data_IF_709390737773
#
_entry.id   IF_709390737773
#
_cell.length_a   1.000
_cell.length_b   1.000
_cell.length_c   1.000
_cell.angle_alpha   90.00
_cell.angle_beta   90.00
_cell.angle_gamma   90.00
#
_symmetry.space_group_name_H-M   'P 1'
#
loop_
_entity.id
_entity.type
_entity.pdbx_description
1 polymer ?
#
# COMPACT_ATOMS: atom_id res chain seq x y z
N UNK A 1 30.12 -27.78 3.35
CA UNK A 1 30.43 -26.52 2.31
C UNK A 1 31.61 -26.16 2.84
N UNK A 2 32.60 -26.15 1.81
CA UNK A 2 33.56 -25.10 2.31
C UNK A 2 33.37 -23.64 2.57
N UNK A 3 33.36 -22.74 3.68
CA UNK A 3 33.59 -21.45 3.45
C UNK A 3 34.73 -20.65 2.58
N UNK A 4 34.34 -20.91 1.28
CA UNK A 4 35.98 -19.41 0.49
C UNK A 4 35.24 -18.35 1.27
N UNK A 5 36.87 -17.77 1.94
CA UNK A 5 36.63 -16.45 2.23
C UNK A 5 37.86 -15.51 1.57
N UNK A 6 37.18 -14.90 1.40
CA UNK A 6 38.20 -13.65 0.49
C UNK A 6 39.91 -13.20 1.29
N UNK A 7 40.60 -12.59 0.53
CA UNK A 7 41.35 -12.29 0.97
C UNK A 7 41.06 -10.86 1.73
N UNK A 8 41.71 -10.78 2.92
CA UNK A 8 41.56 -9.69 3.19
C UNK A 8 42.73 -8.31 2.85
N UNK A 9 42.64 -7.10 3.22
CA UNK A 9 43.63 -5.79 2.98
C UNK A 9 44.78 -6.31 3.76
N UNK A 10 44.66 -6.84 5.21
CA UNK A 10 45.90 -7.33 5.45
C UNK A 10 46.76 -8.11 5.05
N UNK A 11 46.18 -9.56 4.49
CA UNK A 11 46.59 -10.66 4.06
C UNK A 11 47.45 -10.17 2.86
N UNK A 12 46.43 -9.13 1.96
CA UNK A 12 47.39 -8.83 0.79
C UNK A 12 48.63 -7.47 0.64
N UNK A 13 48.75 -7.33 2.17
CA UNK A 13 49.61 -6.37 2.60
C UNK A 13 51.00 -7.66 2.84
N UNK A 14 50.41 -8.71 3.17
CA UNK A 14 51.36 -9.72 3.61
C UNK A 14 51.51 -10.09 2.08
N UNK A 15 51.25 -10.27 1.46
CA UNK A 15 51.28 -10.67 -0.14
C UNK A 15 52.76 -10.30 -0.30
N UNK A 16 51.96 -8.71 -0.47
CA UNK A 16 53.35 -7.96 -1.01
C UNK A 16 54.62 -8.04 -0.03
N UNK A 17 54.34 -7.74 1.45
CA UNK A 17 55.70 -7.83 2.20
C UNK A 17 56.70 -9.16 1.79
N UNK A 18 56.11 -10.18 1.76
CA UNK A 18 56.70 -11.34 1.28
C UNK A 18 57.22 -11.54 -0.24
N UNK A 19 56.60 -10.99 -1.20
CA UNK A 19 56.95 -10.86 -2.22
C UNK A 19 58.18 -9.76 -2.66
N UNK A 20 58.29 -8.75 -1.54
CA UNK A 20 59.54 -7.52 -1.79
C UNK A 20 60.89 -8.38 -1.03
N UNK A 21 60.28 -9.40 -0.79
CA UNK A 21 61.62 -10.36 -0.09
C UNK A 21 61.72 -12.02 -0.48
N UNK A 22 61.45 -11.83 -1.86
CA UNK A 22 61.72 -13.16 -2.65
C UNK A 22 60.89 -14.33 -2.41
N UNK A 23 60.38 -14.38 -1.04
CA UNK A 23 59.65 -15.40 -1.02
C UNK A 23 59.06 -16.29 -2.08
N UNK A 24 58.89 -17.40 -1.90
CA UNK A 24 58.04 -18.48 -3.08
C UNK A 24 56.37 -18.28 -2.68
N UNK A 25 55.84 -18.35 -3.94
CA UNK A 25 54.40 -18.70 -3.54
C UNK A 25 54.02 -19.84 -2.35
N UNK A 26 54.75 -20.75 -2.28
CA UNK A 26 54.41 -21.90 -0.98
C UNK A 26 54.72 -21.79 0.02
N UNK A 27 55.58 -20.80 0.91
CA UNK A 27 56.20 -19.97 1.79
C UNK A 27 54.96 -19.25 2.22
N UNK A 28 54.89 -17.98 1.14
CA UNK A 28 53.47 -17.14 1.58
C UNK A 28 52.40 -18.00 1.52
N UNK A 29 51.95 -18.92 1.26
CA UNK A 29 50.33 -19.74 1.01
C UNK A 29 50.82 -20.38 2.86
N UNK A 30 51.87 -21.12 2.93
CA UNK A 30 51.96 -21.39 4.85
C UNK A 30 51.83 -20.20 5.42
N UNK A 31 52.48 -19.32 5.18
CA UNK A 31 52.06 -18.44 6.40
C UNK A 31 50.55 -17.73 6.76
N UNK A 32 50.52 -17.34 5.45
CA UNK A 32 48.77 -16.94 5.23
C UNK A 32 48.06 -18.41 5.65
N UNK A 33 48.24 -19.34 5.82
CA UNK A 33 47.59 -20.56 6.11
C UNK A 33 46.19 -20.74 4.91
N UNK A 34 46.63 -20.38 3.19
CA UNK A 34 45.97 -19.96 2.57
C UNK A 34 46.78 -21.63 1.27
N UNK A 35 45.52 -21.93 0.49
CA UNK A 35 46.19 -22.90 -0.42
C UNK A 35 46.86 -22.19 -1.38
N UNK A 36 47.93 -22.61 -2.10
CA UNK A 36 48.91 -22.34 -3.16
C UNK A 36 48.32 -21.89 -4.25
N UNK A 37 47.52 -22.32 -4.55
CA UNK A 37 46.32 -22.08 -5.37
C UNK A 37 45.73 -20.75 -5.70
N UNK A 38 45.25 -20.32 -4.51
CA UNK A 38 44.74 -19.11 -4.47
C UNK A 38 45.31 -17.96 -4.08
N UNK A 39 46.40 -18.23 -3.46
CA UNK A 39 47.79 -17.09 -3.33
C UNK A 39 48.24 -16.80 -4.73
N UNK A 40 48.93 -17.98 -5.37
CA UNK A 40 48.80 -17.79 -7.16
C UNK A 40 48.24 -17.11 -8.08
N UNK A 41 46.50 -17.25 -7.92
CA UNK A 41 45.74 -16.80 -8.23
C UNK A 41 45.27 -15.49 -7.91
N UNK A 42 45.09 -15.13 -7.00
CA UNK A 42 45.55 -13.67 -6.06
C UNK A 42 46.60 -12.47 -6.78
N UNK A 43 47.35 -13.18 -6.57
CA UNK A 43 49.07 -12.19 -7.38
C UNK A 43 48.53 -12.43 -8.34
N UNK A 44 48.57 -13.57 -9.96
CA UNK A 44 48.04 -13.40 -10.84
C UNK A 44 47.04 -12.49 -11.52
N UNK A 45 45.69 -12.27 -10.84
CA UNK A 45 44.85 -11.63 -10.89
C UNK A 45 44.55 -10.01 -10.51
N UNK A 46 45.46 -9.45 -10.47
CA UNK A 46 45.62 -8.50 -9.05
C UNK A 46 47.13 -7.31 -9.41
N UNK A 47 47.88 -8.43 -10.24
CA UNK A 47 49.41 -7.57 -10.52
C UNK A 47 48.84 -6.60 -11.57
N UNK A 48 49.26 -5.46 -11.94
CA UNK A 48 49.51 -4.57 -12.98
C UNK A 48 50.13 -4.64 -14.18
N UNK A 49 49.96 -3.96 -15.02
CA UNK A 49 50.82 -4.06 -16.63
C UNK A 49 51.91 -3.87 -16.45
N UNK A 50 52.61 -2.99 -15.21
CA UNK A 50 54.33 -3.57 -14.95
C UNK A 50 54.64 -4.35 -14.41
N UNK A 51 53.85 -5.70 -13.76
CA UNK A 51 54.58 -6.74 -13.59
C UNK A 51 54.36 -6.88 -11.47
N UNK A 52 54.01 -5.74 -10.95
CA UNK A 52 53.66 -5.15 -9.83
C UNK A 52 52.44 -5.38 -8.87
N UNK A 53 52.39 -6.27 -7.73
CA UNK A 53 51.10 -6.58 -7.40
C UNK A 53 51.20 -5.18 -6.25
N UNK A 54 50.03 -4.89 -5.98
CA UNK A 54 50.34 -3.58 -5.08
C UNK A 54 48.34 -4.03 -4.29
N UNK A 55 48.50 -4.27 -2.75
CA UNK A 55 47.32 -4.49 -2.20
C UNK A 55 46.02 -3.60 -2.29
N UNK A 56 46.55 -2.08 -2.33
CA UNK A 56 45.01 -1.21 -3.02
C UNK A 56 44.55 -1.51 -4.10
N UNK A 57 45.65 -1.72 -5.28
CA UNK A 57 45.00 -2.29 -6.53
C UNK A 57 44.32 -3.77 -6.85
N UNK A 58 44.23 -4.48 -5.81
CA UNK A 58 43.98 -5.61 -5.45
C UNK A 58 42.83 -5.49 -4.81
N UNK A 59 42.92 -4.87 -4.02
CA UNK A 59 41.56 -4.35 -3.46
C UNK A 59 40.29 -3.76 -4.01
N UNK A 60 40.67 -2.68 -4.65
CA UNK A 60 39.94 -2.37 -5.94
C UNK A 60 39.29 -2.87 -7.01
N UNK A 61 40.49 -3.76 -7.44
CA UNK A 61 39.80 -5.03 -8.70
C UNK A 61 38.70 -5.84 -7.82
N UNK A 62 38.74 -6.46 -6.72
CA UNK A 62 38.30 -6.91 -5.76
C UNK A 62 36.40 -6.30 -5.42
N UNK A 63 36.67 -5.34 -5.68
CA UNK A 63 35.28 -4.31 -5.28
C UNK A 63 34.76 -4.23 -6.35
N UNK A 64 35.45 -3.96 -7.08
CA UNK A 64 34.96 -3.86 -8.66
C UNK A 64 34.24 -5.57 -9.29
N UNK A 65 35.02 -6.45 -9.13
CA UNK A 65 34.73 -7.46 -9.88
C UNK A 65 33.20 -8.02 -8.67
N UNK A 66 33.27 -7.75 -7.39
CA UNK A 66 32.29 -7.86 -6.26
C UNK A 66 30.97 -6.86 -6.85
N UNK A 67 30.83 -5.92 -7.39
CA UNK A 67 30.02 -5.37 -7.77
C UNK A 67 29.08 -5.96 -8.66
N UNK A 68 30.02 -6.94 -10.09
CA UNK A 68 29.18 -7.12 -10.73
C UNK A 68 29.18 -8.96 -10.81
N UNK A 69 29.32 -8.70 -9.32
CA UNK A 69 28.79 -10.60 -9.19
C UNK A 69 27.36 -9.95 -8.15
N UNK A 70 26.31 -11.44 -8.64
CA UNK A 70 25.25 -11.47 -7.98
C UNK A 70 24.08 -11.35 -8.81
N UNK A 71 22.87 -11.77 -8.66
CA UNK A 71 21.98 -11.57 -9.08
C UNK A 71 21.03 -9.96 -9.35
N UNK A 72 20.97 -9.40 -10.65
CA UNK A 72 20.70 -8.15 -10.46
C UNK A 72 19.19 -7.96 -9.57
N UNK A 73 18.83 -6.75 -9.29
CA UNK A 73 17.30 -6.43 -8.86
C UNK A 73 16.56 -6.86 -10.22
N UNK A 74 15.45 -7.09 -10.21
CA UNK A 74 14.40 -7.21 -10.97
C UNK A 74 13.72 -6.03 -11.64
N UNK A 75 13.65 -4.98 -10.54
CA UNK A 75 13.90 -3.41 -10.57
C UNK A 75 14.12 -2.44 -11.89
N UNK A 76 15.67 -3.42 -11.91
CA UNK A 76 16.37 -2.82 -13.29
C UNK A 76 16.09 -3.58 -14.70
N UNK A 77 15.10 -4.17 -14.70
CA UNK A 77 14.07 -4.37 -16.45
C UNK A 77 13.56 -3.32 -16.24
N UNK A 78 13.61 -2.75 -17.85
CA UNK A 78 12.83 -1.95 -17.96
C UNK A 78 11.05 -1.79 -18.19
N UNK A 79 11.08 -3.52 -18.48
CA UNK A 79 9.46 -3.58 -18.56
C UNK A 79 8.82 -4.01 -16.92
N UNK A 80 9.67 -4.25 -16.10
CA UNK A 80 9.06 -4.66 -15.07
C UNK A 80 8.76 -3.42 -13.80
N UNK A 81 10.15 -2.42 -14.14
CA UNK A 81 10.15 -0.89 -13.16
C UNK A 81 8.95 -0.17 -13.94
N UNK A 82 8.45 -0.06 -15.22
CA UNK A 82 7.87 0.70 -16.13
C UNK A 82 6.11 0.10 -15.41
N UNK A 83 5.86 -1.06 -15.54
CA UNK A 83 4.77 -1.56 -14.95
C UNK A 83 4.48 -1.41 -13.38
N UNK A 84 5.46 -1.81 -12.48
CA UNK A 84 5.45 -1.34 -11.08
C UNK A 84 5.56 -0.20 -10.59
N UNK A 85 6.22 0.94 -11.77
CA UNK A 85 6.16 2.27 -11.13
C UNK A 85 4.54 2.88 -11.06
N UNK A 86 4.09 2.77 -12.19
CA UNK A 86 2.84 2.95 -13.41
C UNK A 86 1.56 2.64 -12.27
N UNK A 87 1.46 1.43 -11.36
CA UNK A 87 1.03 0.96 -10.80
C UNK A 87 1.08 1.45 -9.40
N UNK A 88 1.89 1.88 -8.83
CA UNK A 88 2.37 2.55 -7.60
C UNK A 88 2.68 3.90 -7.69
N UNK A 89 3.00 4.80 -8.57
CA UNK A 89 2.32 6.34 -8.98
C UNK A 89 1.28 6.34 -9.29
N UNK A 90 0.29 5.90 -10.18
CA UNK A 90 -1.00 6.36 -10.93
C UNK A 90 -2.06 6.14 -10.46
N UNK A 91 -2.11 4.68 -9.91
CA UNK A 91 -3.12 3.80 -9.37
C UNK A 91 -2.94 3.61 -7.94
N UNK A 92 -1.69 3.93 -7.45
CA UNK A 92 -1.72 4.08 -6.33
C UNK A 92 -1.72 2.72 -5.18
N UNK A 93 -1.32 1.82 -5.57
CA UNK A 93 -1.31 0.13 -5.44
C UNK A 93 -0.31 0.09 -4.05
N UNK A 94 -0.90 -0.34 -3.09
CA UNK A 94 0.53 -0.99 -2.36
C UNK A 94 1.66 -2.16 -3.37
N UNK A 95 2.75 -2.58 -3.17
CA UNK A 95 3.60 -3.20 -3.23
C UNK A 95 2.73 -4.78 -3.09
N UNK A 96 1.99 -4.99 -2.05
CA UNK A 96 1.06 -6.13 -1.88
C UNK A 96 0.41 -6.32 -2.89
N UNK A 97 -0.61 -5.13 -3.10
CA UNK A 97 -1.96 -4.96 -4.14
C UNK A 97 -1.34 -5.26 -5.48
N UNK A 98 -0.11 -4.73 -5.62
CA UNK A 98 0.68 -5.10 -7.10
C UNK A 98 1.26 -6.36 -7.42
N UNK A 99 1.71 -6.89 -6.30
CA UNK A 99 2.21 -8.59 -6.51
C UNK A 99 1.32 -9.46 -6.75
N UNK A 100 0.13 -9.22 -5.64
CA UNK A 100 -0.56 -10.50 -5.76
C UNK A 100 -1.82 -10.20 -7.67
N UNK A 101 -1.73 -8.89 -7.08
CA UNK A 101 -2.84 -8.91 -8.68
C UNK A 101 -1.75 -9.13 -9.79
N UNK A 102 -0.62 -9.35 -9.64
CA UNK A 102 0.01 -9.63 -11.13
C UNK A 102 -0.01 -11.12 -11.20
N UNK A 103 0.17 -12.09 -10.02
CA UNK A 103 0.01 -13.50 -10.14
C UNK A 103 -1.59 -13.46 -10.05
N UNK A 104 -2.50 -12.68 -9.58
CA UNK A 104 -3.59 -13.55 -9.99
C UNK A 104 -4.19 -13.13 -11.43
N UNK A 105 -3.65 -12.59 -11.99
CA UNK A 105 -3.76 -12.09 -13.55
C UNK A 105 -2.66 -13.31 -14.47
N UNK A 106 -2.39 -14.10 -13.65
CA UNK A 106 -1.06 -14.55 -14.42
C UNK A 106 -0.05 -14.48 -15.34
N UNK A 107 -0.14 -12.67 -15.27
CA UNK A 107 0.71 -11.58 -15.59
C UNK A 107 1.94 -12.10 -15.90
N UNK A 108 2.83 -12.06 -16.91
CA UNK A 108 4.36 -12.99 -17.10
C UNK A 108 5.37 -11.98 -16.38
N UNK A 109 5.02 -10.68 -15.89
CA UNK A 109 5.72 -10.48 -15.09
C UNK A 109 5.40 -10.75 -13.22
N UNK A 110 6.50 -11.58 -12.62
CA UNK A 110 6.30 -12.01 -11.60
C UNK A 110 7.24 -11.10 -10.75
N UNK A 111 6.50 -10.39 -9.81
CA UNK A 111 7.51 -9.83 -8.45
C UNK A 111 7.16 -10.00 -7.08
N UNK A 112 7.63 -10.15 -5.99
CA UNK A 112 7.42 -10.23 -4.79
C UNK A 112 7.36 -8.89 -4.20
N UNK A 113 6.25 -8.93 -3.31
CA UNK A 113 5.72 -7.84 -2.59
C UNK A 113 7.31 -6.73 -1.90
N UNK A 114 7.98 -7.96 -1.44
CA UNK A 114 9.24 -7.83 -0.41
C UNK A 114 10.43 -7.31 -1.73
N UNK A 115 10.43 -7.30 -2.69
CA UNK A 115 11.41 -6.98 -3.70
C UNK A 115 10.67 -5.55 -4.11
N UNK A 116 9.80 -5.10 -4.28
CA UNK A 116 9.06 -3.86 -4.36
C UNK A 116 9.10 -2.74 -3.57
N UNK A 117 8.88 -2.95 -2.61
CA UNK A 117 9.37 -2.68 -1.14
C UNK A 117 10.93 -2.05 -1.18
N UNK A 118 11.62 -2.80 -1.08
CA UNK A 118 13.29 -2.81 -0.98
C UNK A 118 13.92 -1.87 -2.28
N UNK A 119 12.93 -1.69 -3.40
CA UNK A 119 13.07 -1.07 -4.40
C UNK A 119 13.03 0.32 -4.00
N UNK A 120 11.73 0.47 -3.41
CA UNK A 120 11.10 1.67 -3.03
C UNK A 120 11.83 2.29 -2.19
N UNK A 121 12.59 1.99 -0.81
CA UNK A 121 13.27 2.11 -0.14
C UNK A 121 14.83 2.21 -0.98
N UNK A 122 15.19 1.68 -1.73
CA UNK A 122 16.56 2.59 -2.43
C UNK A 122 16.61 2.88 -3.91
N UNK A 123 15.01 3.94 -4.11
CA UNK A 123 14.89 5.01 -4.90
C UNK A 123 15.04 4.35 -6.23
N UNK A 124 14.73 2.80 -6.43
CA UNK A 124 14.47 2.81 -7.74
C UNK A 124 13.09 3.03 -8.72
N UNK A 125 12.27 3.44 -7.68
CA UNK A 125 10.90 4.55 -8.44
C UNK A 125 11.01 5.74 -8.30
N UNK A 126 12.01 6.44 -8.17
CA UNK A 126 11.96 7.58 -8.09
C UNK A 126 11.99 8.53 -9.58
N UNK A 127 10.87 9.64 -9.56
CA UNK A 127 10.99 10.19 -11.14
C UNK A 127 11.91 11.38 -10.72
N UNK A 128 13.17 11.56 -10.86
CA UNK A 128 13.98 12.28 -10.81
C UNK A 128 15.03 12.33 -9.65
N UNK A 129 16.09 13.26 -9.49
CA UNK A 129 17.08 13.23 -8.50
C UNK A 129 16.28 13.91 -6.91
N UNK A 130 16.37 12.91 -5.85
CA UNK A 130 15.95 13.50 -4.59
C UNK A 130 16.78 14.78 -4.24
N UNK A 131 16.50 15.56 -3.10
CA UNK A 131 17.64 16.41 -2.28
C UNK A 131 17.91 15.54 -1.14
N UNK A 132 18.77 15.99 -0.47
CA UNK A 132 18.97 15.58 0.65
C UNK A 132 18.17 15.62 1.14
N UNK A 133 18.29 13.93 2.44
CA UNK A 133 17.06 14.63 3.31
C UNK A 133 15.46 14.24 3.04
N UNK A 134 15.38 14.14 1.43
CA UNK A 134 13.61 13.40 1.04
C UNK A 134 13.62 12.32 1.06
N UNK A 135 12.62 11.78 1.48
CA UNK A 135 11.75 10.55 1.74
C UNK A 135 11.09 9.99 -0.02
N UNK A 136 11.62 10.95 -0.73
CA UNK A 136 10.98 10.41 -2.37
C UNK A 136 9.33 9.92 -2.24
N UNK A 137 9.18 8.66 -3.08
CA UNK A 137 8.08 8.27 -3.09
C UNK A 137 7.95 7.15 -2.35
N UNK A 138 8.74 7.06 -1.08
CA UNK A 138 8.22 5.99 0.03
C UNK A 138 7.43 6.73 1.46
N UNK A 139 6.72 8.08 0.93
CA UNK A 139 5.83 9.06 1.29
C UNK A 139 4.43 8.32 0.77
N UNK A 140 4.30 7.92 -0.62
CA UNK A 140 3.26 7.36 -1.07
C UNK A 140 2.83 6.20 0.18
N UNK A 141 3.80 5.60 0.51
CA UNK A 141 3.46 4.18 1.84
C UNK A 141 2.50 4.39 2.65
N UNK A 142 0.77 4.08 2.70
CA UNK A 142 0.30 4.09 3.82
C UNK A 142 0.50 4.43 4.82
N UNK A 143 1.48 3.23 5.59
CA UNK A 143 1.54 3.08 7.00
C UNK A 143 2.92 3.67 7.44
N UNK A 144 3.97 4.21 6.97
CA UNK A 144 5.03 4.78 7.27
C UNK A 144 5.26 4.80 8.80
N UNK A 145 5.16 3.70 9.88
CA UNK A 145 5.67 3.08 10.68
C UNK A 145 4.69 3.93 11.97
N UNK A 146 3.49 4.50 11.58
CA UNK A 146 2.85 5.58 12.19
C UNK A 146 2.09 3.85 13.31
N UNK A 147 2.09 3.96 14.58
CA UNK A 147 1.22 3.41 15.95
C UNK A 147 -0.31 3.85 15.84
N UNK A 148 -1.27 2.85 16.19
CA UNK A 148 -2.27 3.38 16.81
C UNK A 148 -2.15 3.98 18.54
N UNK A 149 -3.07 5.21 18.58
CA UNK A 149 -3.09 5.30 19.92
C UNK A 149 -4.33 5.26 20.36
N UNK A 150 -4.72 4.33 21.28
CA UNK A 150 -5.89 4.19 22.05
C UNK A 150 -6.50 5.61 22.25
N UNK A 151 -7.80 5.80 21.92
CA UNK A 151 -8.55 7.03 22.07
C UNK A 151 -9.52 6.11 23.22
N UNK A 152 -9.31 6.65 24.67
CA UNK A 152 -10.42 6.73 25.55
C UNK A 152 -11.67 8.26 25.33
N UNK A 153 -12.92 7.77 24.43
CA UNK A 153 -13.48 8.84 24.62
C UNK A 153 -15.09 8.86 25.06
N UNK A 154 -15.55 9.54 25.83
CA UNK A 154 -17.25 9.28 26.03
C UNK A 154 -17.67 10.09 25.66
N UNK A 155 -18.59 9.32 24.97
CA UNK A 155 -19.25 9.83 24.18
C UNK A 155 -20.78 10.93 24.44
N UNK A 156 -20.72 12.13 24.40
CA UNK A 156 -21.61 13.00 24.46
C UNK A 156 -22.85 13.60 23.32
N UNK A 157 -22.88 12.42 22.59
CA UNK A 157 -23.79 12.94 21.60
C UNK A 157 -25.25 12.54 22.11
N UNK A 158 -26.59 13.34 21.12
CA UNK A 158 -27.49 12.74 21.73
C UNK A 158 -28.19 12.03 20.91
N UNK A 159 -29.58 10.83 21.34
CA UNK A 159 -29.39 9.96 20.82
C UNK A 159 -30.90 10.11 19.65
N UNK A 160 -30.84 9.57 18.56
CA UNK A 160 -31.59 9.50 17.63
C UNK A 160 -32.85 8.07 17.64
N UNK A 161 -33.63 8.71 17.00
CA UNK A 161 -35.05 6.95 17.27
C UNK A 161 -34.24 6.38 16.45
N UNK A 162 -34.17 5.39 16.32
CA UNK A 162 -33.73 3.91 15.80
C UNK A 162 -35.04 3.18 15.20
N UNK A 163 -34.95 2.53 14.04
CA UNK A 163 -36.08 1.50 13.37
C UNK A 163 -36.05 0.18 13.69
N UNK A 164 -34.71 -0.11 13.75
CA UNK A 164 -34.48 -1.42 13.80
C UNK A 164 -32.94 -1.59 14.22
N UNK A 165 -32.70 -2.24 15.16
CA UNK A 165 -30.99 -3.06 16.02
C UNK A 165 -30.52 -3.38 15.40
N UNK A 166 -29.48 -3.60 14.82
CA UNK A 166 -28.30 -4.02 14.40
C UNK A 166 -28.66 -5.83 14.25
N UNK A 167 -28.80 -6.00 15.95
CA UNK A 167 -29.29 -7.50 15.98
C UNK A 167 -30.10 -8.23 14.77
N UNK A 168 -31.32 -7.21 14.32
CA UNK A 168 -32.37 -7.64 13.57
C UNK A 168 -31.87 -7.99 12.30
N UNK A 169 -30.83 -7.57 11.93
CA UNK A 169 -30.27 -7.29 10.02
C UNK A 169 -30.00 -8.65 9.72
N UNK A 170 -30.83 -8.80 9.04
CA UNK A 170 -30.67 -10.22 8.04
C UNK A 170 -29.04 -10.81 8.04
N UNK A 171 -29.11 -12.47 7.90
CA UNK A 171 -27.87 -12.94 7.83
C UNK A 171 -27.58 -12.70 7.06
N UNK A 172 -28.08 -12.98 5.97
CA UNK A 172 -26.70 -12.47 4.65
C UNK A 172 -26.27 -11.44 4.88
N UNK A 173 -26.90 -10.06 5.16
CA UNK A 173 -25.87 -9.00 5.00
C UNK A 173 -24.85 -9.23 5.73
N UNK A 174 -25.25 -10.06 7.65
CA UNK A 174 -23.82 -10.04 8.28
C UNK A 174 -22.98 -10.73 7.79
N UNK A 175 -23.24 -11.86 6.97
CA UNK A 175 -22.01 -12.74 6.47
C UNK A 175 -21.68 -12.03 5.13
N UNK A 176 -22.11 -10.73 4.64
CA UNK A 176 -21.80 -10.30 3.20
C UNK A 176 -22.15 -11.36 2.02
N UNK A 177 -23.18 -11.76 2.02
CA UNK A 177 -23.23 -12.96 0.64
C UNK A 177 -23.43 -12.06 -0.57
N UNK A 178 -24.62 -10.94 -0.42
CA UNK A 178 -25.64 -10.14 -1.33
C UNK A 178 -24.79 -8.54 -1.74
N UNK A 179 -24.68 -8.36 -2.64
CA UNK A 179 -24.74 -6.95 -3.23
C UNK A 179 -26.24 -6.17 -2.40
N UNK A 180 -25.88 -5.00 -1.88
CA UNK A 180 -26.89 -3.93 -2.19
C UNK A 180 -26.99 -3.63 -0.65
N UNK A 181 -26.73 -4.45 0.33
CA UNK A 181 -26.28 -4.05 2.13
C UNK A 181 -25.46 -2.54 2.57
N UNK A 182 -25.80 -1.88 2.41
CA UNK A 182 -24.70 -0.64 2.53
C UNK A 182 -24.40 -0.22 4.05
N UNK A 183 -22.88 0.12 4.59
CA UNK A 183 -23.15 0.88 5.76
C UNK A 183 -22.86 2.61 5.04
N UNK A 184 -23.34 3.21 5.45
CA UNK A 184 -23.15 4.74 5.77
C UNK A 184 -22.44 5.69 6.41
N UNK A 185 -21.22 6.33 6.12
CA UNK A 185 -21.37 7.54 7.31
C UNK A 185 -20.82 8.98 6.54
N UNK A 186 -20.17 9.83 7.54
CA UNK A 186 -19.70 10.81 6.74
C UNK A 186 -18.23 11.34 7.56
N UNK A 187 -17.68 11.90 6.38
CA UNK A 187 -16.26 12.08 7.00
C UNK A 187 -15.95 13.80 6.42
N UNK A 188 -15.70 13.87 7.53
CA UNK A 188 -16.05 15.69 7.87
C UNK A 188 -14.58 16.26 7.91
N UNK A 189 -14.34 17.22 7.31
CA UNK A 189 -13.30 18.25 7.12
C UNK A 189 -13.03 19.26 8.27
N UNK A 190 -13.21 20.19 7.85
CA UNK A 190 -13.08 21.42 9.13
C UNK A 190 -14.90 21.61 9.67
N UNK A 191 -14.96 21.61 11.07
CA UNK A 191 -16.36 21.69 11.63
C UNK A 191 -16.97 22.49 10.84
N UNK A 192 -18.05 22.25 10.94
CA UNK A 192 -19.09 22.93 10.29
C UNK A 192 -19.40 23.83 9.04
N UNK A 193 -18.30 22.99 7.85
CA UNK A 193 -18.47 23.28 6.89
C UNK A 193 -18.57 21.86 6.18
N UNK A 194 -18.25 22.20 4.82
CA UNK A 194 -18.32 20.80 3.77
C UNK A 194 -18.12 19.12 4.12
N UNK A 195 -18.93 18.44 3.92
CA UNK A 195 -18.28 17.23 4.48
C UNK A 195 -18.76 16.09 3.32
N UNK A 196 -18.35 14.85 3.52
CA UNK A 196 -18.58 13.53 2.22
C UNK A 196 -18.99 12.50 3.14
N UNK A 197 -20.41 12.20 2.31
CA UNK A 197 -21.67 11.34 2.48
C UNK A 197 -20.73 9.77 1.91
N UNK A 198 -20.38 9.21 2.75
CA UNK A 198 -19.84 7.65 2.36
C UNK A 198 -20.63 6.42 2.15
N UNK A 199 -21.18 5.53 1.41
CA UNK A 199 -21.56 4.40 1.19
C UNK A 199 -20.91 3.24 0.65
N UNK A 200 -20.94 2.37 1.91
CA UNK A 200 -19.99 1.12 1.36
C UNK A 200 -20.75 0.39 1.41
N UNK A 201 -20.42 -0.95 0.12
CA UNK A 201 -21.52 -2.06 -0.41
C UNK A 201 -20.14 -2.76 0.51
N UNK A 202 -21.11 -3.88 1.30
CA UNK A 202 -20.74 -4.87 2.55
C UNK A 202 -19.94 -6.27 2.41
N UNK A 203 -20.54 -6.47 0.76
CA UNK A 203 -20.19 -7.61 0.14
C UNK A 203 -18.71 -7.34 -0.73
N UNK A 204 -18.57 -6.03 -2.00
CA UNK A 204 -18.04 -6.13 -2.80
C UNK A 204 -16.77 -4.51 -2.19
N UNK A 205 -17.24 -4.08 -1.22
CA UNK A 205 -16.55 -2.80 -0.30
C UNK A 205 -16.46 -1.88 -1.54
N UNK A 206 -17.81 -1.74 -2.45
CA UNK A 206 -17.69 -0.74 -3.42
C UNK A 206 -17.98 0.85 -2.56
N UNK A 207 -17.28 2.16 -3.39
CA UNK A 207 -18.02 3.31 -2.65
C UNK A 207 -18.58 3.88 -3.29
N UNK A 208 -19.51 4.39 -2.87
CA UNK A 208 -20.20 5.86 -3.34
C UNK A 208 -19.84 6.87 -2.70
N UNK A 209 -19.79 7.74 -2.90
CA UNK A 209 -19.10 9.27 -2.17
C UNK A 209 -19.74 10.48 -2.87
N UNK A 210 -20.35 11.15 -2.08
CA UNK A 210 -20.95 12.49 -2.51
C UNK A 210 -20.44 13.63 -1.44
N UNK A 211 -20.19 14.70 -1.78
CA UNK A 211 -20.17 16.10 -1.68
C UNK A 211 -21.21 16.93 -1.22
N UNK A 212 -21.67 17.01 0.77
CA UNK A 212 -22.80 17.78 0.75
C UNK A 212 -21.86 19.23 1.23
N UNK A 213 -22.69 20.75 1.33
CA UNK A 213 -21.90 21.25 2.09
C UNK A 213 -22.19 21.90 3.33
N UNK A 214 -22.86 21.15 4.18
CA UNK A 214 -23.24 20.94 5.40
C UNK A 214 -23.39 19.54 6.04
N UNK A 215 -23.10 19.02 7.17
CA UNK A 215 -22.77 18.32 7.94
C UNK A 215 -24.75 17.91 8.44
N UNK A 216 -25.84 18.21 8.43
CA UNK A 216 -27.08 17.98 8.74
C UNK A 216 -27.56 17.18 8.57
N UNK A 217 -29.15 16.99 8.41
CA UNK A 217 -29.62 15.56 8.02
C UNK A 217 -30.94 15.70 6.72
N UNK A 218 -31.25 16.93 6.20
CA UNK A 218 -31.42 17.38 5.10
C UNK A 218 -30.58 17.16 3.99
N UNK A 219 -29.34 17.72 3.92
CA UNK A 219 -28.34 17.47 2.89
C UNK A 219 -27.66 15.96 2.62
N UNK A 220 -27.22 14.74 3.93
CA UNK A 220 -27.31 13.44 4.10
C UNK A 220 -28.03 12.81 3.70
N UNK A 221 -29.74 12.93 3.91
CA UNK A 221 -30.58 12.68 3.05
C UNK A 221 -30.72 12.65 1.74
N UNK A 222 -30.39 13.53 1.15
CA UNK A 222 -30.70 14.04 -0.32
C UNK A 222 -29.23 13.28 -1.12
N UNK A 223 -28.19 13.19 -0.20
CA UNK A 223 -26.90 12.40 -1.19
C UNK A 223 -27.05 11.43 -0.72
N UNK A 224 -27.82 10.95 0.15
CA UNK A 224 -27.93 9.37 0.32
C UNK A 224 -29.27 8.65 -0.87
N UNK A 225 -30.23 9.11 -0.97
CA UNK A 225 -31.24 8.99 -1.77
C UNK A 225 -30.56 8.99 -3.54
N UNK A 226 -29.49 10.32 -3.64
CA UNK A 226 -29.06 10.40 -5.07
C UNK A 226 -28.36 9.13 -5.72
N UNK A 227 -27.27 9.11 -4.62
CA UNK A 227 -26.42 7.86 -5.10
C UNK A 227 -26.82 6.64 -5.06
N UNK A 228 -28.34 6.26 -4.62
CA UNK A 228 -28.38 4.71 -4.34
C UNK A 228 -29.75 4.92 -5.18
N UNK A 229 -30.65 6.06 -5.98
CA UNK A 229 -31.92 6.24 -6.11
C UNK A 229 -31.94 4.85 -7.50
N UNK A 230 -30.63 4.94 -8.15
CA UNK A 230 -30.31 3.71 -9.77
C UNK A 230 -30.13 2.05 -8.77
N UNK A 231 -29.78 2.19 -7.74
CA UNK A 231 -29.15 0.87 -7.01
C UNK A 231 -30.55 0.61 -6.90
N UNK A 232 -30.48 -0.84 -5.90
CA UNK A 232 -31.24 -1.83 -5.40
C UNK A 232 -30.88 -2.02 -4.09
N UNK A 233 -30.92 -0.75 -3.34
CA UNK A 233 -30.33 -1.55 -1.96
C UNK A 233 -31.20 -1.94 -0.94
N UNK A 234 -30.84 -3.10 -0.45
CA UNK A 234 -31.47 -4.31 0.55
C UNK A 234 -31.12 -3.79 2.39
N UNK A 235 -30.49 -3.09 2.63
CA UNK A 235 -29.68 -2.77 3.78
C UNK A 235 -28.79 -1.30 3.79
N UNK A 236 -29.14 -0.63 4.86
CA UNK A 236 -28.45 1.01 5.30
C UNK A 236 -28.35 0.39 7.09
N UNK A 237 -27.17 0.19 6.98
CA UNK A 237 -26.34 0.54 8.77
C UNK A 237 -25.77 1.88 8.91
N UNK A 238 -26.12 3.25 9.21
CA UNK A 238 -25.78 4.21 9.82
C UNK A 238 -25.08 3.96 11.06
N UNK A 239 -24.57 4.99 11.03
CA UNK A 239 -23.85 5.31 12.62
C UNK A 239 -25.29 6.06 13.70
N UNK A 240 -25.04 6.49 14.69
CA UNK A 240 -26.16 6.97 15.45
C UNK A 240 -25.82 8.65 15.27
N UNK A 241 -25.22 9.53 14.63
CA UNK A 241 -25.30 10.68 14.39
C UNK A 241 -26.54 11.28 13.68
N UNK A 242 -26.90 12.13 14.68
CA UNK A 242 -28.13 13.04 14.05
C UNK A 242 -28.68 13.31 12.63
N UNK A 243 -27.11 13.26 11.71
CA UNK A 243 -27.28 13.42 10.53
C UNK A 243 -28.11 12.25 9.82
N UNK A 244 -28.31 11.26 10.40
CA UNK A 244 -29.36 10.32 9.82
C UNK A 244 -30.61 10.45 10.80
N UNK A 245 -31.12 11.55 11.13
CA UNK A 245 -32.34 11.36 12.05
C UNK A 245 -33.71 10.96 10.78
N UNK A 246 -33.11 11.43 9.93
CA UNK A 246 -34.52 11.39 8.42
C UNK A 246 -34.25 10.51 8.00
N UNK A 247 -33.64 8.77 8.64
CA UNK A 247 -33.63 7.64 7.86
C UNK A 247 -34.98 6.92 7.11
N UNK A 248 -36.21 7.31 8.09
CA UNK A 248 -37.45 7.12 7.67
C UNK A 248 -37.74 7.43 6.03
N UNK A 249 -37.48 8.71 6.42
CA UNK A 249 -37.93 9.75 5.01
C UNK A 249 -36.93 8.75 4.01
N UNK A 250 -35.35 8.19 3.98
CA UNK A 250 -34.69 7.69 3.37
C UNK A 250 -35.26 6.11 3.02
N UNK A 251 -35.75 5.73 3.51
CA UNK A 251 -36.55 4.27 3.70
C UNK A 251 -37.43 4.45 2.68
N UNK A 252 -38.55 5.66 2.70
CA UNK A 252 -39.45 5.23 1.78
C UNK A 252 -38.90 6.02 0.16
N UNK A 253 -38.34 6.85 0.47
CA UNK A 253 -37.42 7.72 -0.96
C UNK A 253 -36.70 6.17 -1.54
N UNK A 254 -36.89 5.28 -1.21
CA UNK A 254 -35.68 4.12 -1.25
C UNK A 254 -36.54 3.02 -1.65
N UNK A 255 -38.08 3.04 -1.79
CA UNK A 255 -38.70 1.58 -2.02
C UNK A 255 -38.39 0.90 -0.39
N UNK A 256 -38.88 1.47 0.70
CA UNK A 256 -39.09 0.54 2.06
C UNK A 256 -37.77 0.05 2.45
N UNK A 257 -36.64 0.32 2.41
CA UNK A 257 -35.04 0.06 2.42
C UNK A 257 -35.03 0.17 3.75
N UNK A 258 -34.53 -0.97 4.46
CA UNK A 258 -34.27 -0.96 6.01
C UNK A 258 -33.21 -0.47 6.50
N UNK A 259 -33.04 0.16 7.79
CA UNK A 259 -32.18 0.60 8.58
C UNK A 259 -31.95 0.15 9.54
N UNK A 260 -30.57 0.01 9.51
CA UNK A 260 -30.14 -1.03 11.13
C UNK A 260 -29.16 -0.25 11.48
N UNK A 261 -29.17 -0.11 13.05
CA UNK A 261 -28.23 0.93 13.62
C UNK A 261 -27.44 -0.12 14.76
N UNK A 262 -26.06 0.00 14.97
CA UNK A 262 -24.80 -0.48 15.15
C UNK A 262 -25.32 0.13 17.31
N UNK A 263 -24.95 -0.81 17.58
CA UNK A 263 -24.95 -0.87 19.25
C UNK A 263 -24.32 0.43 19.80
N UNK A 264 -24.48 1.36 20.65
CA UNK A 264 -22.78 2.22 20.81
C UNK A 264 -22.14 1.87 21.59
N UNK A 265 -20.29 2.21 21.10
CA UNK A 265 -19.83 2.35 21.63
C UNK A 265 -19.08 0.47 21.07
N UNK A 266 -19.17 0.04 19.87
CA UNK A 266 -19.32 -0.90 18.69
C UNK A 266 -18.97 -0.81 17.81
N UNK A 267 -17.63 0.10 17.17
CA UNK A 267 -17.74 0.52 15.93
C UNK A 267 -17.05 -0.60 15.18
N UNK A 268 -16.47 -1.67 15.94
CA UNK A 268 -16.56 -3.11 14.82
C UNK A 268 -17.21 -3.67 13.93
N UNK A 269 -18.67 -3.29 14.19
CA UNK A 269 -20.09 -3.57 14.05
C UNK A 269 -20.24 -2.62 12.41
N UNK A 270 -19.37 -1.90 12.17
CA UNK A 270 -19.38 -1.61 11.27
C UNK A 270 -17.77 -0.76 10.32
N UNK A 271 -16.88 -2.11 10.33
CA UNK A 271 -15.78 -2.19 9.94
C UNK A 271 -14.94 -1.95 8.67
N UNK A 272 -15.93 -1.88 7.66
CA UNK A 272 -16.20 -1.64 6.31
C UNK A 272 -15.87 -0.37 5.95
N UNK A 273 -16.85 0.45 6.91
CA UNK A 273 -16.94 1.86 6.47
C UNK A 273 -15.73 2.53 7.22
N UNK A 274 -15.18 2.27 8.24
CA UNK A 274 -13.47 2.54 8.80
C UNK A 274 -12.67 2.32 8.39
N UNK A 275 -12.85 1.10 7.90
CA UNK A 275 -11.22 0.91 7.19
C UNK A 275 -11.65 1.65 5.46
N UNK A 276 -12.65 2.15 4.64
CA UNK A 276 -12.35 3.01 3.59
C UNK A 276 -12.67 3.90 4.35
N UNK A 277 -13.04 4.61 4.67
CA UNK A 277 -12.97 5.97 5.07
C UNK A 277 -11.46 6.33 5.61
N UNK A 278 -10.68 5.07 6.20
CA UNK A 278 -9.55 5.29 6.71
C UNK A 278 -8.78 5.34 4.85
N UNK A 279 -9.27 4.94 3.77
CA UNK A 279 -8.46 5.11 2.78
C UNK A 279 -8.67 6.53 1.94
N UNK A 280 -9.66 6.82 2.11
CA UNK A 280 -10.61 8.18 1.37
C UNK A 280 -9.72 8.92 2.28
N UNK A 281 -9.33 9.28 3.06
CA UNK A 281 -8.23 10.05 4.33
C UNK A 281 -6.92 10.03 3.99
N UNK A 282 -6.60 9.78 3.13
CA UNK A 282 -5.17 9.50 2.21
C UNK A 282 -5.41 10.27 0.77
N UNK A 283 -6.22 11.08 0.92
CA UNK A 283 -6.65 11.97 -0.55
C UNK A 283 -7.50 13.28 0.21
N UNK A 284 -8.68 13.01 1.41
CA UNK A 284 -9.08 14.23 1.93
C UNK A 284 -8.71 13.95 3.65
N UNK A 285 -7.41 14.53 3.78
CA UNK A 285 -7.27 14.20 5.25
C UNK A 285 -7.89 15.15 6.29
N UNK A 286 -7.96 14.77 7.83
CA UNK A 286 -8.81 15.52 8.90
C UNK A 286 -8.59 16.78 8.63
N UNK A 287 -9.21 17.94 8.90
CA UNK A 287 -9.05 19.23 9.37
C UNK A 287 -8.85 19.93 7.88
N UNK A 288 -9.09 19.23 6.78
CA UNK A 288 -8.88 19.81 5.44
C UNK A 288 -10.02 20.35 5.26
N UNK A 289 -10.46 22.13 4.38
CA UNK A 289 -11.72 22.46 4.11
C UNK A 289 -11.81 21.52 2.60
N UNK A 290 -13.16 20.86 2.89
CA UNK A 290 -13.79 20.34 1.47
C UNK A 290 -14.77 21.07 0.92
N UNK A 291 -15.19 22.87 1.25
CA UNK A 291 -15.92 23.57 0.37
C UNK A 291 -15.47 23.79 -1.27
N UNK A 292 -13.94 23.69 -1.34
CA UNK A 292 -13.71 24.44 -2.56
C UNK A 292 -13.35 23.23 -3.38
N UNK A 293 -13.28 21.78 -3.04
CA UNK A 293 -13.24 20.51 -3.38
C UNK A 293 -14.49 20.54 -4.64
N UNK A 294 -13.67 20.21 -6.34
CA UNK A 294 -14.77 19.61 -7.01
C UNK A 294 -15.39 18.34 -7.45
N UNK A 295 -16.51 18.76 -6.84
CA UNK A 295 -17.25 16.80 -6.89
C UNK A 295 -16.54 15.96 -7.59
N UNK A 296 -16.15 16.26 -8.84
CA UNK A 296 -15.53 15.39 -10.04
C UNK A 296 -14.08 15.11 -9.42
N UNK A 297 -13.40 15.52 -8.48
CA UNK A 297 -11.90 15.40 -7.99
C UNK A 297 -12.50 14.31 -6.91
N UNK A 298 -13.87 14.30 -6.03
CA UNK A 298 -14.41 13.21 -5.08
C UNK A 298 -14.95 12.04 -5.87
N UNK A 299 -15.23 12.03 -6.92
CA UNK A 299 -15.69 11.01 -7.70
C UNK A 299 -14.56 10.54 -8.50
N UNK A 300 -13.34 10.93 -8.84
CA UNK A 300 -12.22 10.09 -9.39
C UNK A 300 -11.68 8.99 -8.25
N UNK A 301 -11.60 10.52 -7.00
CA UNK A 301 -10.71 9.57 -5.98
C UNK A 301 -11.61 8.17 -5.38
N UNK A 302 -12.45 8.67 -5.33
CA UNK A 302 -13.67 7.34 -5.53
C UNK A 302 -13.71 5.97 -6.08
N UNK A 303 -13.47 6.24 -7.09
CA UNK A 303 -13.44 5.29 -8.42
C UNK A 303 -11.59 4.71 -8.28
N UNK A 304 -10.81 5.58 -7.98
CA UNK A 304 -9.33 4.95 -7.90
C UNK A 304 -9.36 3.67 -6.54
N UNK A 305 -10.12 3.76 -5.50
CA UNK A 305 -10.55 3.42 -4.67
C UNK A 305 -11.38 1.96 -4.90
N UNK A 306 -11.89 2.50 -5.87
CA UNK A 306 -12.69 1.15 -6.67
C UNK A 306 -12.06 0.12 -7.36
N UNK A 307 -11.35 0.59 -7.96
CA UNK A 307 -10.48 -0.10 -8.71
C UNK A 307 -9.06 -0.77 -8.36
N UNK A 308 -9.07 -0.13 -6.55
CA UNK A 308 -7.97 -0.79 -6.33
C UNK A 308 -7.95 -2.16 -5.55
N UNK A 309 -7.27 -3.57 -6.19
CA UNK A 309 -7.47 -4.99 -5.76
C UNK A 309 -7.32 -4.84 -4.17
N UNK A 310 -8.48 -5.72 -3.59
CA UNK A 310 -8.60 -6.30 -1.72
C UNK A 310 -8.47 -7.43 -1.48
N UNK A 311 -7.23 -7.64 -0.27
CA UNK A 311 -6.99 -9.13 0.17
C UNK A 311 -8.25 -9.61 0.42
N UNK A 312 -9.25 -8.82 1.39
CA UNK A 312 -10.63 -9.15 1.86
C UNK A 312 -11.67 -10.04 0.05
N UNK A 313 -10.83 -9.07 -0.96
CA UNK A 313 -11.67 -9.71 -2.17
C UNK A 313 -11.11 -10.68 -3.09
N UNK A 314 -9.91 -11.84 -2.36
CA UNK A 314 -9.25 -12.47 -3.45
C UNK A 314 -8.62 -12.09 -4.29
N UNK A 315 -8.18 -10.67 -4.38
CA UNK A 315 -6.80 -9.92 -5.14
C UNK A 315 -8.07 -9.18 -6.40
N UNK A 316 -9.20 -9.13 -6.38
CA UNK A 316 -10.01 -8.67 -7.03
C UNK A 316 -10.48 -6.99 -6.38
N UNK A 317 -10.80 -6.14 -7.51
CA UNK A 317 -11.28 -5.08 -7.02
C UNK A 317 -12.58 -4.73 -6.61
N UNK A 318 -13.03 -3.39 -5.73
CA UNK A 318 -14.52 -3.58 -5.26
C UNK A 318 -15.34 -2.96 -6.65
N UNK A 319 -14.90 -2.73 -7.35
CA UNK A 319 -15.42 -2.69 -8.97
C UNK A 319 -15.65 -3.96 -9.16
N UNK A 320 -14.47 -4.88 -9.98
CA UNK A 320 -15.24 -6.06 -10.47
C UNK A 320 -16.10 -6.66 -9.93
N UNK A 321 -16.11 -6.63 -8.03
CA UNK A 321 -17.51 -7.73 -7.09
C UNK A 321 -18.61 -7.11 -7.69
N UNK A 322 -18.34 -5.77 -7.90
CA UNK A 322 -19.99 -4.98 -7.56
C UNK A 322 -20.52 -5.17 -9.17
N UNK A 323 -19.89 -5.31 -10.22
CA UNK A 323 -20.38 -4.67 -11.46
C UNK A 323 -20.25 -6.37 -12.21
N UNK A 324 -19.49 -7.82 -11.50
CA UNK A 324 -19.38 -9.04 -11.40
C UNK A 324 -19.08 -9.35 -12.81
N UNK A 325 -17.57 -8.21 -13.37
CA UNK A 325 -16.94 -7.85 -14.45
C UNK A 325 -15.22 -8.33 -13.91
N UNK A 326 -14.61 -8.81 -14.91
CA UNK A 326 -12.85 -8.76 -14.45
C UNK A 326 -12.39 -7.86 -15.52
N UNK A 327 -11.73 -6.69 -14.92
CA UNK A 327 -10.56 -6.19 -14.70
C UNK A 327 -9.38 -6.68 -15.34
N UNK A 328 -8.84 -6.24 -16.50
CA UNK A 328 -7.24 -6.71 -17.07
C UNK A 328 -6.40 -5.45 -17.09
N UNK A 329 -4.88 -5.92 -16.22
CA UNK A 329 -4.20 -5.07 -16.36
C UNK A 329 -3.52 -5.24 -17.68
N UNK A 330 -3.94 -4.52 -18.54
CA UNK A 330 -3.26 -4.31 -20.10
C UNK A 330 -2.18 -3.59 -20.19
#
# INVERSE_FOLDING_TARGET
MSHYKHFTTKEREKILFFLAQEKTISFIAKELQRDKSSVSREIKRNTNTEGIYSPSYAHKQYEIRRRKCGRKPLLLNADIHKTVQFLFLQYQWSPEQISFRLKHEKNPIQISYATIYRGIYRGFLEEGKLSPGQRGVARKLRHRGKTRHKNGCIETRGKIKISHHISERPEQANQRERIGDWEADTVAGVTGKACLVTLVDRKSRYLLCEKVAKKDSISVKQAIIHMLKDSRPKTITPDRGKEFSRHEEISKALNDVQFYFPEPHQPWQRGTNENTNGLLREYFPKKQDLTEIKPSLIRDKALILNQRPRKCLNWKSPFEVYFDISLHLT
#
